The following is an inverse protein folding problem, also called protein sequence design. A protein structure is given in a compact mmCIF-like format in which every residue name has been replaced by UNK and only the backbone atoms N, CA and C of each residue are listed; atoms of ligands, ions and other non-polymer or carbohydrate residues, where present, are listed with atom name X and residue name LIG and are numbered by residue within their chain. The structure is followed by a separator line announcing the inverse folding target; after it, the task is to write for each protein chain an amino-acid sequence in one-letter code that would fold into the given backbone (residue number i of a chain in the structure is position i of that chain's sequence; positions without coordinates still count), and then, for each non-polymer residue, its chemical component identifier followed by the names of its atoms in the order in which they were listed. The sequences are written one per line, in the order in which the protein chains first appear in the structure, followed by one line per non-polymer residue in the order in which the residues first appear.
data_IF_306529468837
#
_entry.id   IF_306529468837
#
_cell.length_a   1.000
_cell.length_b   1.000
_cell.length_c   1.000
_cell.angle_alpha   90.00
_cell.angle_beta   90.00
_cell.angle_gamma   90.00
#
_symmetry.space_group_name_H-M   'P 1'
#
loop_
_entity.id
_entity.type
_entity.pdbx_description
1 polymer ?
#
# COMPACT_ATOMS: atom_id res chain seq x y z
N UNK A 1 4.18 4.80 -21.03
CA UNK A 1 3.95 3.18 -21.04
C UNK A 1 3.18 2.62 -22.53
N UNK A 2 3.90 1.98 -23.25
CA UNK A 2 3.21 1.71 -24.57
C UNK A 2 1.55 0.99 -24.22
N UNK A 3 0.75 1.51 -24.64
CA UNK A 3 -0.34 0.67 -24.60
C UNK A 3 -0.30 -0.94 -24.38
N UNK A 4 0.32 -1.50 -24.96
CA UNK A 4 0.34 -2.58 -25.08
C UNK A 4 0.99 -3.76 -23.81
N UNK A 5 2.20 -3.09 -23.48
CA UNK A 5 2.93 -3.21 -22.16
C UNK A 5 1.42 -3.31 -20.55
N UNK A 6 1.14 -2.41 -20.71
CA UNK A 6 -0.08 -2.40 -19.62
C UNK A 6 -1.27 -3.76 -19.71
N UNK A 7 -1.45 -3.66 -21.03
CA UNK A 7 -2.66 -5.23 -21.66
C UNK A 7 -2.51 -6.07 -21.39
N UNK A 8 -0.73 -6.74 -20.76
CA UNK A 8 -0.66 -7.95 -20.33
C UNK A 8 0.06 -7.92 -18.96
N UNK A 9 0.69 -7.07 -18.49
CA UNK A 9 1.31 -7.08 -17.35
C UNK A 9 0.28 -6.82 -16.13
N UNK A 10 -0.77 -6.24 -16.45
CA UNK A 10 -2.11 -6.49 -15.72
C UNK A 10 -2.25 -8.27 -15.06
N UNK A 11 -2.35 -8.91 -15.88
CA UNK A 11 -2.82 -10.35 -15.79
C UNK A 11 -1.62 -11.15 -15.21
N UNK A 12 -0.43 -10.68 -14.81
CA UNK A 12 0.67 -11.09 -14.49
C UNK A 12 0.44 -10.82 -12.57
N UNK A 13 1.07 -11.90 -12.09
CA UNK A 13 1.71 -11.73 -10.64
C UNK A 13 3.07 -10.70 -10.25
N UNK A 14 3.23 -10.27 -9.22
CA UNK A 14 4.49 -9.59 -8.95
C UNK A 14 5.54 -10.54 -9.15
N UNK A 15 5.76 -11.88 -8.91
CA UNK A 15 6.97 -12.60 -9.00
C UNK A 15 7.34 -12.53 -11.02
N UNK A 16 5.78 -12.70 -11.68
CA UNK A 16 6.04 -12.67 -13.15
C UNK A 16 6.40 -11.20 -13.47
N UNK A 17 5.65 -10.37 -13.08
CA UNK A 17 6.51 -8.98 -13.67
C UNK A 17 8.15 -8.72 -13.03
N UNK A 18 8.58 -8.67 -11.93
CA UNK A 18 9.98 -9.28 -12.18
C UNK A 18 10.36 -10.09 -13.05
N UNK A 19 10.16 -11.19 -13.14
CA UNK A 19 10.70 -12.26 -14.28
C UNK A 19 10.87 -11.40 -15.57
N UNK A 20 9.81 -10.96 -15.87
CA UNK A 20 9.62 -9.88 -17.23
C UNK A 20 10.77 -9.21 -17.41
N UNK A 21 10.91 -8.37 -16.45
CA UNK A 21 11.69 -7.12 -15.67
C UNK A 21 13.31 -7.75 -16.21
N UNK A 22 13.42 -9.06 -16.33
CA UNK A 22 15.32 -9.61 -16.57
C UNK A 22 15.47 -9.86 -17.88
N UNK A 23 14.46 -10.01 -18.63
CA UNK A 23 14.55 -10.16 -20.27
C UNK A 23 15.17 -9.28 -21.10
N UNK A 24 14.95 -8.12 -20.59
CA UNK A 24 15.47 -7.02 -21.40
C UNK A 24 15.56 -5.03 -20.56
N UNK A 25 16.66 -4.85 -21.33
CA UNK A 25 16.40 -3.80 -20.57
C UNK A 25 14.99 -2.45 -21.00
N UNK A 26 14.64 -2.99 -21.99
CA UNK A 26 13.14 -2.44 -22.30
C UNK A 26 11.92 -2.88 -21.79
N UNK A 27 12.02 -3.84 -21.10
CA UNK A 27 11.20 -5.21 -20.10
C UNK A 27 11.46 -5.22 -18.89
N UNK A 28 12.26 -4.05 -18.88
CA UNK A 28 12.86 -3.57 -17.11
C UNK A 28 12.14 -2.19 -16.91
N UNK A 29 12.53 -1.28 -18.20
CA UNK A 29 11.85 0.21 -18.05
C UNK A 29 10.34 0.04 -18.46
N UNK A 30 9.63 -0.89 -18.79
CA UNK A 30 7.91 -1.30 -18.75
C UNK A 30 7.65 -1.66 -17.56
N UNK A 31 8.41 -2.57 -16.73
CA UNK A 31 8.12 -3.29 -15.46
C UNK A 31 8.47 -1.60 -14.50
N UNK A 32 9.77 -1.17 -14.41
CA UNK A 32 9.50 0.18 -13.59
C UNK A 32 8.75 1.15 -13.88
N UNK A 33 8.03 1.60 -14.45
CA UNK A 33 7.21 2.45 -15.13
C UNK A 33 5.46 1.97 -14.52
N UNK A 34 5.12 0.70 -14.78
CA UNK A 34 4.16 0.36 -14.51
C UNK A 34 4.32 -0.22 -13.22
N UNK A 35 5.02 -0.44 -12.17
CA UNK A 35 5.06 -0.92 -10.91
C UNK A 35 4.66 0.68 -10.01
N UNK A 36 5.41 1.29 -10.49
CA UNK A 36 5.19 3.18 -10.50
C UNK A 36 3.70 3.15 -10.30
N UNK A 37 3.02 2.99 -11.12
CA UNK A 37 1.56 3.52 -11.11
C UNK A 37 0.74 2.57 -10.49
N UNK A 38 0.50 1.09 -10.45
CA UNK A 38 0.39 0.01 -9.75
C UNK A 38 0.02 -0.08 -8.21
N UNK A 39 1.59 -0.40 -7.90
CA UNK A 39 2.08 -0.24 -6.11
C UNK A 39 1.90 0.97 -5.55
N UNK A 40 0.66 2.17 -6.10
CA UNK A 40 1.42 3.16 -5.57
C UNK A 40 0.42 3.12 -3.57
N UNK A 41 1.31 3.28 -2.67
CA UNK A 41 0.29 2.73 -1.11
C UNK A 41 -0.27 3.81 -0.72
N UNK A 42 0.03 5.37 -0.73
CA UNK A 42 -0.46 6.63 -1.00
C UNK A 42 -1.88 6.63 -1.54
N UNK A 43 -2.17 6.02 -2.70
CA UNK A 43 -3.33 5.87 -3.38
C UNK A 43 -4.59 5.09 -2.35
N UNK A 44 -4.29 3.85 -2.02
CA UNK A 44 -5.03 3.10 -1.02
C UNK A 44 -5.25 3.99 0.44
N UNK A 45 -4.00 4.49 0.64
CA UNK A 45 -3.97 5.36 2.18
C UNK A 45 -5.35 6.55 1.98
N UNK A 46 -4.84 7.06 1.03
CA UNK A 46 -6.06 7.93 1.01
C UNK A 46 -7.36 8.30 1.50
N UNK A 47 -7.88 6.83 1.33
CA UNK A 47 -9.35 6.38 2.02
C UNK A 47 -9.81 6.76 3.15
N UNK A 48 -8.10 6.39 3.88
CA UNK A 48 -7.82 6.37 5.34
C UNK A 48 -7.58 7.55 6.48
N UNK A 49 -7.22 8.69 5.13
CA UNK A 49 -6.16 9.85 5.81
C UNK A 49 -5.87 10.56 5.01
N UNK A 50 -6.10 11.61 5.29
CA UNK A 50 -6.19 13.09 3.90
C UNK A 50 -4.55 12.92 3.88
N UNK A 51 -3.82 12.81 5.00
CA UNK A 51 -2.48 12.85 4.73
C UNK A 51 -1.76 11.48 5.00
N UNK A 52 -1.58 10.72 3.61
CA UNK A 52 -0.99 9.51 3.95
C UNK A 52 0.27 9.50 4.11
N UNK A 53 1.06 10.43 3.72
CA UNK A 53 2.75 10.47 3.76
C UNK A 53 2.96 10.62 5.28
N UNK A 54 2.11 11.52 6.05
CA UNK A 54 1.90 11.47 7.69
C UNK A 54 1.79 10.62 8.36
N UNK A 55 0.82 9.31 7.98
CA UNK A 55 0.66 8.08 8.31
C UNK A 55 1.69 7.30 8.12
N UNK A 56 2.67 7.18 6.50
CA UNK A 56 3.51 6.20 6.75
C UNK A 56 4.81 6.99 7.61
N UNK A 57 5.10 8.30 7.69
CA UNK A 57 5.68 8.58 8.33
C UNK A 57 5.82 7.98 9.85
N UNK A 58 4.44 8.22 10.17
CA UNK A 58 4.21 7.47 11.45
C UNK A 58 4.59 5.91 11.52
N UNK A 59 4.08 4.74 10.93
CA UNK A 59 4.60 3.90 10.56
C UNK A 59 6.33 3.53 10.88
N UNK A 60 6.69 3.88 10.00
CA UNK A 60 8.49 4.39 9.87
C UNK A 60 8.97 4.55 11.38
N UNK A 61 8.05 5.54 12.28
CA UNK A 61 9.12 5.70 13.62
C UNK A 61 8.58 4.64 14.45
N UNK A 62 7.09 4.04 14.51
CA UNK A 62 6.72 3.21 15.70
C UNK A 62 6.92 1.80 15.11
N UNK A 63 6.81 1.37 13.99
CA UNK A 63 7.42 -0.07 13.44
C UNK A 63 5.88 -0.54 12.88
N UNK A 64 4.67 0.38 12.86
CA UNK A 64 3.79 0.32 12.56
C UNK A 64 3.18 -0.43 11.37
N UNK A 65 2.75 -1.94 11.49
CA UNK A 65 2.64 -2.47 9.87
C UNK A 65 0.88 -2.46 9.51
N UNK A 66 0.83 -2.04 8.45
CA UNK A 66 -0.35 -2.30 7.20
C UNK A 66 -0.56 -4.05 7.55
N UNK A 67 -2.13 -4.16 7.96
CA UNK A 67 -2.76 -5.85 7.52
C UNK A 67 -3.84 -6.25 7.05
N UNK A 68 -4.59 -7.65 7.20
CA UNK A 68 -5.48 -7.39 7.03
C UNK A 68 -5.80 -7.38 5.16
N UNK A 69 -6.79 -6.76 5.28
CA UNK A 69 -7.83 -6.66 3.82
C UNK A 69 -6.92 -5.78 3.24
N UNK A 70 -6.36 -4.85 3.65
CA UNK A 70 -5.08 -3.79 2.60
C UNK A 70 -4.20 -4.12 2.36
N UNK A 71 -3.38 -4.84 2.94
CA UNK A 71 -2.35 -5.41 2.45
C UNK A 71 -2.65 -6.70 1.03
N UNK A 72 -3.65 -7.45 1.46
CA UNK A 72 -4.31 -7.96 0.32
C UNK A 72 -4.59 -7.18 -1.00
N UNK A 73 -5.12 -6.23 -1.06
CA UNK A 73 -5.78 -5.20 -1.61
C UNK A 73 -4.18 -4.64 -2.06
N UNK A 74 -3.41 -4.64 -2.06
CA UNK A 74 -2.22 -3.40 -2.55
C UNK A 74 -1.67 -4.51 -3.13
N UNK A 75 -1.43 -5.49 -2.79
CA UNK A 75 -0.69 -7.07 -3.96
C UNK A 75 -2.12 -7.39 -5.00
N UNK A 76 -2.92 -7.32 -4.88
CA UNK A 76 -3.94 -7.64 -5.81
C UNK A 76 -4.55 -6.75 -6.83
N UNK A 77 -3.85 -5.47 -6.74
CA UNK A 77 -3.87 -4.14 -7.26
C UNK A 77 -5.28 -3.78 -7.31
N UNK A 78 -6.28 -4.04 -6.24
CA UNK A 78 -6.98 -3.85 -6.31
C UNK A 78 -7.65 -2.66 -5.12
N UNK A 79 -9.51 -2.33 -5.06
CA UNK A 79 -10.20 -1.35 -4.05
C UNK A 79 -11.40 -2.27 -4.04
N UNK A 80 -11.01 -2.34 -2.46
CA UNK A 80 -12.69 -2.66 -2.00
C UNK A 80 -13.08 -1.67 -1.19
N UNK A 81 -14.10 -0.72 -0.90
CA UNK A 81 -14.49 0.39 -0.61
C UNK A 81 -15.00 0.26 0.70
N UNK A 82 -15.84 -1.11 1.21
CA UNK A 82 -16.18 -1.21 2.27
C UNK A 82 -14.89 -1.85 3.48
N UNK A 83 -13.49 -1.97 2.77
CA UNK A 83 -12.48 -2.62 3.61
C UNK A 83 -12.22 -1.73 4.72
N UNK A 84 -12.26 -1.93 6.04
CA UNK A 84 -10.88 -1.82 6.79
C UNK A 84 -9.65 -1.42 7.24
N UNK A 85 -9.13 -0.62 7.80
CA UNK A 85 -8.05 -0.47 7.98
C UNK A 85 -7.32 -1.24 9.23
N UNK A 86 -6.94 -2.50 8.85
CA UNK A 86 -6.31 -3.48 9.83
C UNK A 86 -4.35 -2.89 10.07
N UNK A 87 -4.03 -2.31 11.73
CA UNK A 87 -2.91 -2.49 12.25
C UNK A 87 -1.86 -3.50 13.10
N UNK A 88 -0.75 -3.63 12.54
CA UNK A 88 0.06 -3.99 13.91
C UNK A 88 0.37 -3.15 14.33
N UNK A 89 0.61 -3.08 15.91
CA UNK A 89 1.19 -2.04 16.39
C UNK A 89 2.05 -2.12 17.83
N UNK A 90 3.87 -1.72 17.52
CA UNK A 90 4.91 -2.96 18.58
C UNK A 90 3.96 -2.00 19.98
N UNK A 91 4.03 -3.18 21.14
CA UNK A 91 3.16 -2.55 22.32
C UNK A 91 4.12 -1.49 23.19
N UNK A 92 5.02 -0.94 22.34
CA UNK A 92 5.58 -0.02 23.43
C UNK A 92 5.54 1.42 22.69
N UNK A 93 4.35 1.17 21.24
CA UNK A 93 4.24 2.35 20.80
C UNK A 93 2.79 2.92 20.42
N UNK A 94 1.99 1.98 21.18
CA UNK A 94 0.47 1.76 21.16
C UNK A 94 -0.06 2.99 21.62
N UNK A 95 0.47 3.66 22.76
CA UNK A 95 -0.14 5.01 23.15
C UNK A 95 0.57 6.13 22.40
N UNK A 96 1.28 6.17 21.34
CA UNK A 96 1.90 6.89 20.16
C UNK A 96 0.60 7.20 19.34
N UNK A 97 0.69 5.56 18.47
CA UNK A 97 0.00 5.64 17.48
C UNK A 97 -1.83 5.35 17.68
N UNK A 98 -2.24 5.43 18.65
CA UNK A 98 -3.69 5.87 19.51
C UNK A 98 -3.90 7.13 19.00
N UNK A 99 -3.20 8.49 19.48
CA UNK A 99 -2.71 9.99 19.57
C UNK A 99 -2.85 10.04 18.29
N UNK A 100 -1.96 9.31 17.96
CA UNK A 100 -2.30 10.14 16.34
C UNK A 100 -3.56 9.81 15.45
N UNK A 101 -3.90 8.55 15.54
CA UNK A 101 -4.90 8.26 15.05
C UNK A 101 -6.59 9.14 15.58
N UNK A 102 -6.40 9.50 16.78
CA UNK A 102 -7.42 10.52 17.22
C UNK A 102 -7.13 11.73 17.03
N UNK A 103 -6.13 12.43 16.80
CA UNK A 103 -5.81 13.73 16.09
C UNK A 103 -6.12 13.20 14.14
N UNK A 104 -6.28 12.49 13.57
CA UNK A 104 -6.68 12.02 12.58
C UNK A 104 -8.16 11.98 12.31
N UNK A 105 -9.13 11.96 13.46
CA UNK A 105 -10.41 11.99 13.66
C UNK A 105 -11.31 10.47 13.98
N UNK A 106 -10.38 9.90 14.38
CA UNK A 106 -10.56 8.31 14.68
C UNK A 106 -11.10 8.10 16.50
N UNK A 107 -11.92 7.46 16.76
CA UNK A 107 -12.53 7.47 18.22
C UNK A 107 -11.79 5.75 18.49
N UNK A 108 -11.34 5.99 19.79
CA UNK A 108 -11.27 4.68 20.28
C UNK A 108 -12.04 4.30 21.01
N UNK A 109 -12.49 2.87 20.58
CA UNK A 109 -13.52 1.76 21.32
C UNK A 109 -12.75 1.14 22.29
N UNK A 110 -13.44 0.87 23.64
CA UNK A 110 -12.99 -0.60 24.38
C UNK A 110 -13.44 -1.62 23.44
N UNK A 111 -12.46 -2.49 23.46
CA UNK A 111 -13.02 -3.30 22.25
C UNK A 111 -13.30 -4.96 24.08
#
# INVERSE_FOLDING_TARGET
MLPIEDSFLRYMSPVQIYQFSLISRAAYHATQEYWSYVYDVNRILRRFFSDPIAFRSLQARTGTLISGSVAVQFFARTIWTDSDLDLYVPPESVTAVSKWLQKNSYSLFPQ
#
